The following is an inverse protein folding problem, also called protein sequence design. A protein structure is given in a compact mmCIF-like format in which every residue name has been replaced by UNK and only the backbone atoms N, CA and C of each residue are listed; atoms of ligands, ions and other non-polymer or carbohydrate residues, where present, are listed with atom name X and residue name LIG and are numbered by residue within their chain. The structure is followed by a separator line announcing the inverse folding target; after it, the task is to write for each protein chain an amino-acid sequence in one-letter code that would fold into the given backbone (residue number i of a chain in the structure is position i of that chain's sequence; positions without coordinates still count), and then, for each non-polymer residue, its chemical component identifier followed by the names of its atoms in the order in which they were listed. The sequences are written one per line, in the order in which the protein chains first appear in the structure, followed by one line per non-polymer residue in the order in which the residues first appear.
data_IF_988844798028
#
_entry.id   IF_988844798028
#
_cell.length_a   1.000
_cell.length_b   1.000
_cell.length_c   1.000
_cell.angle_alpha   90.00
_cell.angle_beta   90.00
_cell.angle_gamma   90.00
#
_symmetry.space_group_name_H-M   'P 1'
#
loop_
_entity.id
_entity.type
_entity.pdbx_description
1 polymer ?
#
# COMPACT_ATOMS: atom_id res chain seq x y z
N UNK A 1 -11.95 -10.71 -7.58
CA UNK A 1 -12.92 -10.38 -6.42
C UNK A 1 -12.98 -8.75 -6.35
N UNK A 2 -12.21 -8.02 -5.79
CA UNK A 2 -11.89 -6.58 -5.31
C UNK A 2 -12.23 -5.73 -6.69
N UNK A 3 -11.71 -5.72 -7.97
CA UNK A 3 -11.72 -5.18 -9.03
C UNK A 3 -13.35 -5.22 -9.71
N UNK A 4 -14.27 -6.44 -8.98
CA UNK A 4 -15.50 -6.32 -9.81
C UNK A 4 -16.48 -5.46 -8.57
N UNK A 5 -16.02 -5.87 -6.89
CA UNK A 5 -16.37 -4.80 -6.30
C UNK A 5 -16.29 -3.09 -6.33
N UNK A 6 -15.19 -2.54 -6.69
CA UNK A 6 -15.02 -1.26 -7.09
C UNK A 6 -15.74 -0.81 -8.37
N UNK A 7 -15.53 -2.14 -9.36
CA UNK A 7 -16.07 -1.46 -10.78
C UNK A 7 -18.11 -1.25 -10.72
N UNK A 8 -18.58 -2.12 -9.80
CA UNK A 8 -20.15 -2.05 -9.15
C UNK A 8 -19.91 -0.98 -8.57
N UNK A 9 -19.57 -0.76 -7.38
CA UNK A 9 -19.65 0.68 -6.62
C UNK A 9 -19.54 1.94 -7.94
N UNK A 10 -18.37 1.92 -8.68
CA UNK A 10 -18.38 3.11 -9.12
C UNK A 10 -19.69 2.60 -10.55
N UNK A 11 -20.14 2.07 -10.85
CA UNK A 11 -21.47 1.60 -11.99
C UNK A 11 -22.70 2.49 -10.64
N UNK A 12 -22.83 1.68 -9.43
CA UNK A 12 -24.05 2.36 -8.69
C UNK A 12 -23.35 3.82 -8.78
N UNK A 13 -22.49 4.39 -8.20
CA UNK A 13 -22.42 5.30 -8.03
C UNK A 13 -22.88 6.61 -9.29
N UNK A 14 -22.45 6.33 -10.65
CA UNK A 14 -22.65 6.44 -11.51
C UNK A 14 -24.19 6.96 -11.82
N UNK A 15 -25.04 5.81 -11.69
CA UNK A 15 -26.69 5.55 -11.78
C UNK A 15 -27.15 6.61 -10.69
N UNK A 16 -26.83 6.65 -9.48
CA UNK A 16 -27.19 7.56 -8.60
C UNK A 16 -26.79 8.93 -8.88
N UNK A 17 -25.72 9.42 -9.86
CA UNK A 17 -25.96 10.71 -9.62
C UNK A 17 -26.10 11.11 -11.10
N UNK A 18 -26.56 10.25 -12.09
CA UNK A 18 -27.35 10.53 -13.28
C UNK A 18 -28.57 10.43 -13.02
N UNK A 19 -29.71 10.35 -12.09
CA UNK A 19 -30.73 9.99 -11.88
C UNK A 19 -31.41 11.06 -11.21
N UNK A 20 -29.90 11.16 -9.82
CA UNK A 20 -30.51 12.28 -8.72
C UNK A 20 -29.91 13.70 -8.21
N UNK A 21 -28.83 13.90 -9.50
CA UNK A 21 -27.87 14.74 -9.14
C UNK A 21 -27.90 15.85 -10.75
N UNK A 22 -28.94 16.75 -10.79
CA UNK A 22 -29.21 17.61 -11.67
C UNK A 22 -27.51 18.00 -12.05
N UNK A 23 -26.78 18.15 -13.31
CA UNK A 23 -25.55 18.68 -13.70
C UNK A 23 -25.38 20.38 -13.11
N UNK A 24 -26.58 21.29 -13.26
CA UNK A 24 -26.47 21.94 -13.02
C UNK A 24 -25.90 22.57 -11.05
N UNK A 25 -26.74 21.70 -10.35
CA UNK A 25 -26.58 21.85 -9.15
C UNK A 25 -25.31 21.33 -8.71
N UNK A 26 -24.75 19.99 -9.29
CA UNK A 26 -23.22 19.76 -8.98
C UNK A 26 -22.07 20.61 -9.10
N UNK A 27 -22.84 21.64 -10.17
CA UNK A 27 -21.44 22.58 -10.70
C UNK A 27 -20.94 23.72 -9.36
N UNK A 28 -21.93 23.81 -8.78
CA UNK A 28 -21.84 24.50 -7.39
C UNK A 28 -20.58 23.90 -6.19
N UNK A 29 -20.96 22.64 -6.65
CA UNK A 29 -19.96 21.77 -5.34
C UNK A 29 -18.67 21.81 -6.38
N UNK A 30 -18.74 21.74 -7.76
CA UNK A 30 -17.81 21.14 -8.02
C UNK A 30 -16.22 22.00 -7.74
N UNK A 31 -16.16 23.23 -7.66
CA UNK A 31 -15.06 23.79 -6.76
C UNK A 31 -14.36 23.12 -5.86
N UNK A 32 -15.28 22.66 -4.92
CA UNK A 32 -14.51 22.34 -3.36
C UNK A 32 -14.35 20.44 -3.91
N UNK A 33 -14.92 20.00 -4.78
CA UNK A 33 -14.16 18.82 -5.10
C UNK A 33 -12.83 18.61 -5.87
N UNK A 34 -13.10 19.36 -6.96
CA UNK A 34 -10.96 19.73 -7.34
C UNK A 34 -10.48 20.28 -6.36
N UNK A 35 -10.45 21.37 -5.24
CA UNK A 35 -9.73 21.36 -4.12
C UNK A 35 -9.69 20.01 -3.44
N UNK A 36 -10.28 19.12 -3.38
CA UNK A 36 -10.04 17.89 -2.70
C UNK A 36 -9.11 17.07 -3.24
N UNK A 37 -9.58 17.12 -4.80
CA UNK A 37 -8.68 15.70 -5.18
C UNK A 37 -7.01 16.16 -5.47
N UNK A 38 -7.20 17.37 -5.39
CA UNK A 38 -5.74 18.35 -5.39
C UNK A 38 -4.88 18.31 -4.21
N UNK A 39 -5.55 18.32 -3.10
CA UNK A 39 -4.80 17.84 -1.63
C UNK A 39 -4.87 16.02 -1.63
N UNK A 40 -5.69 15.16 -1.97
CA UNK A 40 -5.43 14.45 -2.41
C UNK A 40 -4.02 13.59 -3.34
N UNK A 41 -4.25 14.47 -4.14
CA UNK A 41 -3.15 14.25 -4.95
C UNK A 41 -1.98 14.60 -4.75
N UNK A 42 -2.36 15.51 -4.18
CA UNK A 42 -0.82 15.85 -3.27
C UNK A 42 0.05 14.90 -2.21
N UNK A 43 -1.31 14.77 -1.55
CA UNK A 43 -1.08 13.20 -0.49
C UNK A 43 -0.20 12.27 -0.89
N UNK A 44 -1.31 11.98 -2.65
CA UNK A 44 -0.29 10.69 -3.16
C UNK A 44 1.14 10.64 -3.60
N UNK A 45 0.76 11.73 -3.79
CA UNK A 45 2.95 12.04 -4.58
C UNK A 45 3.79 12.29 -3.48
N UNK A 46 3.36 13.14 -2.11
CA UNK A 46 4.41 12.83 -1.10
C UNK A 46 4.56 11.33 -0.51
N UNK A 47 3.25 10.45 -0.66
CA UNK A 47 3.37 8.92 -0.15
C UNK A 47 4.68 8.34 -1.56
N UNK A 48 4.29 8.69 -2.57
CA UNK A 48 5.40 8.17 -3.48
C UNK A 48 6.79 8.69 -4.09
N UNK A 49 7.28 9.98 -3.10
CA UNK A 49 8.65 10.51 -2.97
C UNK A 49 9.14 10.12 -1.39
N UNK A 50 8.37 9.71 -0.67
CA UNK A 50 8.52 8.99 0.54
C UNK A 50 9.51 7.60 0.09
N UNK A 51 9.81 7.22 -0.78
CA UNK A 51 10.52 6.04 -0.64
C UNK A 51 10.33 5.06 0.02
N UNK A 52 10.97 3.95 -0.35
CA UNK A 52 10.87 2.56 0.67
C UNK A 52 11.84 3.13 2.08
N UNK A 53 10.93 2.71 3.33
CA UNK A 53 11.18 2.70 4.28
C UNK A 53 12.42 2.03 4.71
N UNK A 54 13.59 2.65 5.33
CA UNK A 54 15.24 2.55 5.23
C UNK A 54 14.96 1.46 6.46
N UNK A 55 14.38 -0.02 5.84
CA UNK A 55 14.87 -1.29 6.29
C UNK A 55 16.14 -1.93 6.05
N UNK A 56 17.76 -2.45 7.17
CA UNK A 56 17.98 -3.09 6.84
C UNK A 56 18.00 -4.13 5.99
N UNK A 57 18.23 -4.08 5.40
CA UNK A 57 18.56 -5.34 3.68
C UNK A 57 19.16 -6.57 4.03
N UNK A 58 20.32 -6.15 5.11
CA UNK A 58 21.27 -7.22 5.65
C UNK A 58 20.56 -7.95 6.36
N UNK A 59 19.61 -8.15 7.29
CA UNK A 59 19.31 -8.94 8.02
C UNK A 59 17.96 -10.17 7.15
N UNK A 60 17.45 -9.57 6.27
CA UNK A 60 16.36 -9.91 5.01
C UNK A 60 16.95 -11.22 4.12
N UNK A 61 16.01 -12.25 4.41
CA UNK A 61 16.29 -13.36 3.58
C UNK A 61 16.22 -12.48 1.67
N UNK A 62 16.64 -13.66 0.84
CA UNK A 62 17.00 -13.21 -0.41
C UNK A 62 15.56 -13.21 -0.91
N UNK A 63 14.51 -14.54 -0.56
CA UNK A 63 13.19 -14.55 -0.96
C UNK A 63 12.46 -13.73 0.19
N UNK A 64 12.36 -13.01 1.33
CA UNK A 64 11.83 -12.05 1.99
C UNK A 64 11.98 -10.77 1.12
N UNK A 65 12.97 -10.54 0.83
CA UNK A 65 13.45 -9.33 -0.19
C UNK A 65 12.74 -9.29 -1.22
N UNK A 66 12.65 -10.18 -1.95
CA UNK A 66 11.62 -10.54 -3.40
C UNK A 66 10.53 -10.28 -3.44
N UNK A 67 9.83 -10.88 -2.00
CA UNK A 67 8.49 -10.39 -1.53
C UNK A 67 8.10 -9.31 -1.49
N UNK A 68 9.06 -8.69 0.07
CA UNK A 68 8.29 -7.02 -0.37
C UNK A 68 8.66 -6.24 -1.19
N UNK A 69 9.50 -6.27 -2.01
CA UNK A 69 9.92 -5.09 -3.10
C UNK A 69 8.49 -5.67 -4.35
N UNK A 70 8.14 -6.97 -4.10
CA UNK A 70 7.07 -7.31 -4.97
C UNK A 70 6.12 -6.15 -4.53
N UNK A 71 5.97 -6.46 -3.51
CA UNK A 71 4.17 -5.97 -3.02
C UNK A 71 4.57 -4.68 -3.44
N UNK A 72 5.83 -4.02 -3.24
CA UNK A 72 5.92 -2.60 -3.05
C UNK A 72 5.87 -1.96 -4.26
N UNK A 73 5.95 -2.31 -5.17
CA UNK A 73 6.28 -2.09 -6.88
C UNK A 73 4.83 -2.36 -7.54
N UNK A 74 3.83 -3.08 -6.82
CA UNK A 74 2.48 -3.15 -6.94
C UNK A 74 2.03 -2.29 -6.66
N UNK A 75 2.03 -1.54 -5.09
CA UNK A 75 1.26 -0.91 -4.30
C UNK A 75 1.69 0.50 -5.48
N UNK A 76 2.81 0.90 -5.72
CA UNK A 76 2.75 2.15 -6.62
C UNK A 76 2.78 2.24 -7.77
N UNK A 77 2.11 0.85 -8.63
CA UNK A 77 1.15 0.72 -9.82
C UNK A 77 -0.08 1.30 -9.41
N UNK A 78 -0.59 0.79 -8.20
CA UNK A 78 -2.19 1.51 -7.72
C UNK A 78 -1.90 2.52 -7.39
N UNK A 79 -0.70 3.32 -7.06
CA UNK A 79 -0.96 4.14 -6.79
C UNK A 79 -0.69 5.45 -8.73
N UNK A 80 -0.19 4.95 -9.06
CA UNK A 80 -0.07 5.33 -10.70
C UNK A 80 -1.68 5.43 -11.05
N UNK A 81 -2.12 4.75 -11.13
CA UNK A 81 -3.11 4.23 -11.39
C UNK A 81 -4.65 5.31 -10.74
N UNK A 82 -4.65 5.71 -9.39
CA UNK A 82 -5.32 6.56 -8.48
C UNK A 82 -4.68 8.00 -9.25
N UNK A 83 -3.32 8.54 -9.37
CA UNK A 83 -3.22 9.89 -9.79
C UNK A 83 -3.44 9.78 -11.44
N UNK A 84 -3.95 8.64 -12.08
CA UNK A 84 -4.53 8.99 -13.24
C UNK A 84 -5.95 9.06 -13.56
N UNK A 85 -6.93 8.42 -12.62
CA UNK A 85 -7.90 8.89 -12.32
C UNK A 85 -8.73 10.11 -11.70
N UNK A 86 -7.81 10.55 -11.15
CA UNK A 86 -7.90 11.99 -10.41
C UNK A 86 -7.52 12.77 -11.11
N UNK A 87 -6.40 12.89 -12.25
CA UNK A 87 -6.49 13.77 -13.49
C UNK A 87 -7.06 13.88 -14.40
N UNK A 88 -8.03 12.58 -14.53
CA UNK A 88 -8.88 12.23 -15.43
C UNK A 88 -10.30 13.08 -14.87
N UNK A 89 -10.60 12.84 -13.77
CA UNK A 89 -11.58 13.39 -13.15
C UNK A 89 -11.60 14.74 -13.00
N UNK A 90 -10.44 15.07 -12.81
CA UNK A 90 -10.14 16.72 -12.37
C UNK A 90 -9.94 17.78 -13.56
N UNK A 91 -10.18 16.96 -15.19
CA UNK A 91 -10.05 17.63 -16.42
C UNK A 91 -11.26 17.36 -16.56
N UNK A 92 -12.18 16.83 -15.80
CA UNK A 92 -13.29 17.14 -16.27
C UNK A 92 -14.26 17.98 -15.73
N UNK A 93 -13.98 18.16 -14.04
CA UNK A 93 -14.68 18.89 -13.93
C UNK A 93 -14.06 20.26 -13.90
N UNK A 94 -13.18 20.89 -14.45
CA UNK A 94 -12.45 21.98 -14.63
C UNK A 94 -12.97 22.14 -16.14
N UNK A 95 -13.36 21.50 -16.86
CA UNK A 95 -13.89 21.94 -17.84
C UNK A 95 -15.55 22.28 -18.12
N UNK A 96 -16.49 21.68 -17.12
CA UNK A 96 -17.38 21.69 -16.65
C UNK A 96 -17.38 22.91 -15.78
N UNK A 97 -16.83 23.07 -15.28
CA UNK A 97 -15.99 24.91 -14.35
C UNK A 97 -16.26 25.63 -15.52
N UNK A 98 -15.40 25.44 -16.23
CA UNK A 98 -15.31 26.16 -17.92
C UNK A 98 -16.47 26.76 -18.55
N UNK A 99 -16.97 26.00 -18.47
CA UNK A 99 -17.98 25.62 -19.51
C UNK A 99 -18.77 26.51 -18.71
N UNK A 100 -19.62 26.11 -17.84
CA UNK A 100 -20.34 27.46 -16.45
C UNK A 100 -21.86 26.97 -16.64
N UNK A 101 -22.85 27.36 -15.86
CA UNK A 101 -24.08 27.24 -16.11
C UNK A 101 -24.73 27.47 -17.63
N UNK A 102 -24.45 28.81 -17.95
CA UNK A 102 -24.68 28.78 -19.47
C UNK A 102 -24.60 27.49 -20.49
N UNK A 103 -23.09 26.87 -20.59
CA UNK A 103 -22.56 25.85 -21.41
C UNK A 103 -23.36 24.63 -20.85
N UNK A 104 -23.82 24.70 -19.76
CA UNK A 104 -24.34 23.38 -19.67
C UNK A 104 -25.99 23.14 -19.80
N UNK A 105 -26.36 24.41 -19.56
CA UNK A 105 -27.97 24.86 -19.59
C UNK A 105 -28.49 24.52 -21.54
N UNK A 106 -27.09 24.81 -22.76
CA UNK A 106 -27.38 24.64 -23.84
C UNK A 106 -27.17 23.18 -24.44
N UNK A 107 -27.12 22.03 -23.42
CA UNK A 107 -26.53 21.29 -23.78
C UNK A 107 -28.06 20.34 -23.63
N UNK A 108 -28.42 18.94 -24.56
CA UNK A 108 -29.27 17.73 -24.65
C UNK A 108 -29.38 17.42 -23.25
N UNK A 109 -30.30 17.17 -22.67
CA UNK A 109 -30.70 16.24 -21.48
C UNK A 109 -30.10 14.95 -21.81
N UNK A 110 -30.12 14.77 -22.21
CA UNK A 110 -29.33 13.17 -22.47
C UNK A 110 -27.83 13.34 -22.51
N UNK A 111 -26.70 14.45 -22.64
CA UNK A 111 -25.51 14.80 -22.37
C UNK A 111 -25.35 15.39 -21.08
N UNK A 112 -26.48 16.35 -20.71
CA UNK A 112 -26.17 16.38 -19.15
C UNK A 112 -25.98 15.19 -18.34
N UNK A 113 -26.87 14.42 -18.83
CA UNK A 113 -27.49 12.64 -17.36
C UNK A 113 -26.07 12.14 -17.82
N UNK A 114 -25.51 12.26 -18.83
CA UNK A 114 -24.05 11.46 -19.66
C UNK A 114 -22.96 11.95 -18.54
N UNK A 115 -23.02 13.17 -18.58
CA UNK A 115 -22.11 13.99 -17.85
C UNK A 115 -21.96 13.58 -16.36
N UNK A 116 -23.11 13.89 -15.94
CA UNK A 116 -23.40 13.50 -14.61
C UNK A 116 -23.14 12.38 -13.92
N UNK A 117 -23.52 11.42 -14.69
CA UNK A 117 -23.33 10.14 -14.69
C UNK A 117 -21.51 9.78 -14.88
N UNK A 118 -20.78 10.13 -15.59
CA UNK A 118 -19.14 10.00 -15.72
C UNK A 118 -18.47 10.91 -14.87
N UNK A 119 -19.39 11.89 -14.07
CA UNK A 119 -18.45 12.23 -13.09
C UNK A 119 -18.87 11.51 -11.41
N UNK A 120 -20.02 10.94 -11.44
CA UNK A 120 -20.67 10.04 -10.38
C UNK A 120 -19.41 8.81 -10.56
N UNK A 121 -19.33 7.91 -11.74
CA UNK A 121 -18.42 6.56 -12.10
C UNK A 121 -17.41 7.19 -11.52
N UNK A 122 -16.06 8.57 -12.06
CA UNK A 122 -14.99 8.73 -11.70
C UNK A 122 -15.02 8.67 -10.11
N UNK A 123 -15.55 9.61 -9.58
CA UNK A 123 -15.85 9.70 -7.75
C UNK A 123 -15.80 8.47 -7.66
N UNK A 124 -16.84 7.55 -7.67
CA UNK A 124 -16.66 6.58 -7.34
C UNK A 124 -15.87 5.51 -7.41
N UNK A 125 -15.34 5.40 -8.41
CA UNK A 125 -14.00 5.04 -9.16
C UNK A 125 -12.77 5.26 -8.22
N UNK A 126 -12.77 6.35 -7.97
CA UNK A 126 -11.44 7.24 -7.27
C UNK A 126 -11.76 6.78 -5.63
N UNK A 127 -13.01 6.67 -5.30
CA UNK A 127 -13.18 6.65 -3.96
C UNK A 127 -12.80 5.07 -3.32
N UNK A 128 -13.09 4.09 -4.46
CA UNK A 128 -12.97 2.71 -3.86
C UNK A 128 -11.44 2.19 -4.13
N UNK A 129 -10.79 3.13 -5.10
CA UNK A 129 -9.83 2.86 -5.58
C UNK A 129 -8.71 3.43 -4.10
N UNK A 130 -8.80 4.52 -3.66
CA UNK A 130 -7.80 5.09 -2.60
C UNK A 130 -8.70 4.40 -1.30
N UNK A 131 -9.24 3.83 -1.05
CA UNK A 131 -9.65 2.81 0.07
C UNK A 131 -9.46 1.63 -0.38
N UNK A 132 -8.71 0.85 -1.22
CA UNK A 132 -8.45 -0.38 -1.70
C UNK A 132 -7.15 -0.18 -1.11
N UNK A 133 -6.52 0.92 -1.50
CA UNK A 133 -5.13 1.28 -1.68
C UNK A 133 -4.33 1.62 0.00
N UNK A 134 -4.89 2.14 0.63
CA UNK A 134 -4.91 2.57 2.20
C UNK A 134 -5.09 1.41 3.01
N UNK A 135 -5.62 0.46 2.47
CA UNK A 135 -6.04 -0.66 2.97
C UNK A 135 -4.91 -1.64 2.31
N UNK A 136 -3.99 -1.64 1.43
CA UNK A 136 -2.87 -2.64 0.85
C UNK A 136 -2.02 -1.95 1.77
N UNK A 137 -1.39 -0.68 2.17
CA UNK A 137 -0.43 -0.04 2.66
C UNK A 137 -0.84 -0.54 3.60
N UNK A 138 -1.60 -0.62 4.57
CA UNK A 138 -1.56 -1.01 5.83
C UNK A 138 -1.00 -2.54 5.51
N UNK A 139 -1.19 -3.14 5.24
CA UNK A 139 -0.96 -4.80 5.30
C UNK A 139 0.71 -4.75 4.44
N UNK A 140 1.09 -3.90 3.91
CA UNK A 140 2.25 -4.26 3.70
C UNK A 140 2.83 -3.62 4.95
N UNK A 141 2.65 -2.58 5.96
CA UNK A 141 3.24 -1.87 7.06
C UNK A 141 3.26 -3.46 8.07
N UNK A 142 2.29 -3.63 8.18
CA UNK A 142 2.49 -5.25 9.17
C UNK A 142 3.22 -6.28 8.63
N UNK A 143 3.07 -6.60 7.85
CA UNK A 143 4.20 -7.22 6.51
C UNK A 143 5.80 -6.86 7.21
N UNK A 144 5.80 -5.57 6.82
CA UNK A 144 6.84 -4.97 7.41
C UNK A 144 7.61 -5.23 8.85
N UNK A 145 6.43 -4.85 9.78
CA UNK A 145 6.96 -5.01 10.98
C UNK A 145 6.68 -6.57 11.10
N UNK A 146 6.37 -7.25 10.99
CA UNK A 146 6.56 -8.92 11.33
C UNK A 146 7.98 -9.06 11.11
N UNK A 147 8.68 -8.96 9.88
CA UNK A 147 9.58 -9.18 9.15
C UNK A 147 10.63 -8.50 9.86
N UNK A 148 10.61 -7.60 10.70
CA UNK A 148 11.67 -6.81 11.30
C UNK A 148 11.48 -7.59 12.74
N UNK A 149 10.55 -7.98 13.34
CA UNK A 149 10.61 -9.07 14.42
C UNK A 149 11.20 -9.84 14.64
N UNK A 150 10.64 -10.66 13.28
CA UNK A 150 11.73 -11.97 12.77
C UNK A 150 12.80 -12.14 12.68
N UNK A 151 13.57 -11.06 12.40
CA UNK A 151 15.08 -10.28 11.88
C UNK A 151 15.61 -10.18 13.34
N UNK A 152 14.96 -9.27 14.01
CA UNK A 152 15.56 -9.27 15.39
C UNK A 152 15.73 -10.47 16.43
N UNK A 153 14.48 -11.72 16.11
CA UNK A 153 14.57 -12.68 16.61
C UNK A 153 15.82 -13.52 16.11
N UNK A 154 16.23 -13.92 14.73
CA UNK A 154 17.03 -14.48 14.62
C UNK A 154 18.70 -13.84 14.95
N UNK A 155 18.67 -12.53 14.91
CA UNK A 155 20.13 -11.43 15.30
C UNK A 155 20.35 -12.22 16.84
N UNK A 156 19.04 -12.13 17.79
CA UNK A 156 19.46 -12.02 18.79
C UNK A 156 20.34 -13.48 18.90
N UNK A 157 19.16 -14.66 18.79
CA UNK A 157 19.74 -16.33 18.57
C UNK A 157 21.14 -16.46 17.93
N UNK A 158 21.64 -15.62 16.95
CA UNK A 158 22.71 -16.03 16.57
C UNK A 158 23.77 -14.96 17.18
N UNK A 159 23.51 -14.27 17.57
CA UNK A 159 24.79 -13.57 19.26
C UNK A 159 24.50 -14.22 20.19
N UNK A 160 23.69 -15.01 20.72
CA UNK A 160 23.96 -15.72 21.88
C UNK A 160 24.51 -17.22 21.20
N UNK A 161 24.32 -17.35 19.89
CA UNK A 161 25.47 -18.65 19.50
C UNK A 161 26.96 -18.51 19.56
N UNK A 162 26.99 -17.09 19.21
CA UNK A 162 28.54 -16.59 18.84
C UNK A 162 29.09 -16.49 20.70
N UNK A 163 28.21 -15.83 21.24
CA UNK A 163 28.57 -16.28 22.80
C UNK A 163 28.80 -17.70 23.09
N UNK A 164 28.42 -18.44 23.20
CA UNK A 164 28.42 -19.44 23.11
C UNK A 164 29.58 -20.35 22.91
N UNK A 165 29.61 -20.62 21.63
CA UNK A 165 30.93 -20.65 20.61
C UNK A 165 31.91 -20.09 21.44
N UNK A 166 32.32 -18.84 21.45
CA UNK A 166 33.43 -18.25 22.09
C UNK A 166 33.85 -18.67 23.37
N UNK A 167 32.46 -18.86 24.41
CA UNK A 167 33.01 -19.58 25.72
C UNK A 167 33.48 -21.22 25.92
N UNK A 168 32.79 -21.59 24.64
CA UNK A 168 33.32 -22.87 24.23
C UNK A 168 34.32 -23.36 23.86
N UNK A 169 35.17 -22.11 23.25
CA UNK A 169 36.71 -21.83 22.62
C UNK A 169 37.63 -21.34 23.92
N UNK A 170 37.15 -21.01 24.77
CA UNK A 170 37.77 -20.23 25.90
C UNK A 170 38.26 -21.09 26.70
N UNK A 171 36.79 -22.74 27.34
CA UNK A 171 36.72 -23.32 28.09
C UNK A 171 38.28 -24.77 27.19
N UNK A 172 37.95 -24.69 25.72
CA UNK A 172 38.85 -25.49 25.16
C UNK A 172 40.29 -25.14 25.30
N UNK A 173 40.44 -23.74 24.98
CA UNK A 173 41.92 -23.00 25.22
C UNK A 173 42.28 -23.34 26.37
N UNK A 174 41.57 -23.02 27.73
CA UNK A 174 41.89 -22.94 29.30
C UNK A 174 42.48 -24.67 29.15
N UNK A 175 42.57 -25.52 28.56
CA UNK A 175 43.14 -26.44 28.83
C UNK A 175 42.05 -27.76 29.33
N UNK A 176 40.57 -27.55 29.58
CA UNK A 176 39.56 -28.75 29.42
C UNK A 176 39.64 -29.35 28.47
N UNK A 177 40.81 -30.12 28.30
CA UNK A 177 40.36 -31.15 27.74
C UNK A 177 39.53 -32.15 28.11
N UNK A 178 38.68 -33.01 27.27
CA UNK A 178 38.43 -34.45 27.62
C UNK A 178 39.17 -35.07 28.43
N UNK A 179 39.40 -35.41 29.54
CA UNK A 179 39.44 -36.47 30.26
C UNK A 179 39.48 -38.04 29.47
N UNK A 180 40.86 -38.59 29.47
CA UNK A 180 40.51 -39.74 28.54
C UNK A 180 39.92 -40.89 29.25
N UNK A 181 38.48 -41.16 28.35
CA UNK A 181 37.85 -41.97 29.32
C UNK A 181 38.36 -42.76 30.29
N UNK A 182 38.44 -43.21 31.58
CA UNK A 182 38.76 -44.32 32.72
C UNK A 182 38.25 -45.06 31.83
N UNK A 183 39.78 -46.10 31.20
CA UNK A 183 39.42 -47.33 31.64
C UNK A 183 38.51 -48.37 32.26
N UNK A 184 37.35 -48.95 32.50
CA UNK A 184 36.78 -49.81 33.29
C UNK A 184 37.73 -50.34 34.10
N UNK A 185 37.46 -50.64 35.24
CA UNK A 185 38.15 -51.06 36.10
C UNK A 185 37.53 -52.61 36.32
N UNK A 186 38.70 -54.02 35.60
CA UNK A 186 38.22 -54.87 35.16
C UNK A 186 38.19 -55.38 36.83
N UNK A 187 37.16 -55.85 37.36
CA UNK A 187 36.58 -56.89 38.59
C UNK A 187 37.18 -57.90 38.79
N UNK A 188 38.33 -58.27 38.91
CA UNK A 188 38.91 -59.29 39.16
C UNK A 188 37.84 -60.48 40.74
N UNK A 189 37.42 -60.96 40.02
CA UNK A 189 36.47 -62.23 41.15
C UNK A 189 37.40 -63.37 42.03
#
# INVERSE_FOLDING_TARGET
MILLVTIVGACLSALLFGIFVPLEQMLGGLQSVVTALSIVTAAVFVRLNRGMPTLDWKSLTIDERKRLTRAIVELTKEYAVIVAINGLLLLVAVGLITAGIQGVSHLLPAAQIAFSAVVGFLSGLCIARMAYVVWRDFDIVCLQRKLVDESGEREAVEAERKIAASKIADMAAAGLRKQPPVKPKEWKD
#
